data_IF_128097208652
#
_entry.id   IF_128097208652
#
_cell.length_a   1.000
_cell.length_b   1.000
_cell.length_c   1.000
_cell.angle_alpha   90.00
_cell.angle_beta   90.00
_cell.angle_gamma   90.00
#
_symmetry.space_group_name_H-M   'P 1'
#
loop_
_entity.id
_entity.type
_entity.pdbx_description
1 polymer ?
#
# COMPACT_ATOMS: atom_id res chain seq x y z
N UNK A 1 37.39 -18.05 8.26
CA UNK A 1 36.70 -16.63 8.72
C UNK A 1 35.65 -16.17 8.24
N UNK A 2 34.06 -16.40 9.09
CA UNK A 2 32.81 -16.65 8.57
C UNK A 2 32.46 -15.37 8.48
N UNK A 3 32.42 -14.95 7.21
CA UNK A 3 31.08 -13.10 6.90
C UNK A 3 30.28 -13.61 6.99
N UNK A 4 29.85 -12.92 8.75
CA UNK A 4 28.88 -12.48 8.88
C UNK A 4 27.98 -11.46 7.82
N UNK A 5 26.97 -11.78 7.69
CA UNK A 5 25.63 -11.22 6.39
C UNK A 5 25.42 -10.13 7.62
N UNK A 6 26.07 -8.97 7.01
CA UNK A 6 25.51 -7.79 7.28
C UNK A 6 24.23 -6.90 6.87
N UNK A 7 22.75 -7.90 8.04
CA UNK A 7 21.34 -7.66 7.39
C UNK A 7 21.67 -6.08 7.55
N UNK A 8 21.22 -5.56 6.41
CA UNK A 8 20.58 -4.48 5.71
C UNK A 8 19.49 -3.84 6.71
N UNK A 9 19.81 -3.11 7.90
CA UNK A 9 18.37 -2.38 8.54
C UNK A 9 17.79 -1.54 7.49
N UNK A 10 16.77 -1.55 7.99
CA UNK A 10 15.89 0.14 7.35
C UNK A 10 16.60 1.04 7.91
N UNK A 11 17.04 2.02 6.92
CA UNK A 11 17.56 3.49 7.36
C UNK A 11 16.34 3.74 8.62
N UNK A 12 16.51 4.92 9.36
CA UNK A 12 16.30 5.22 10.39
C UNK A 12 15.22 6.68 9.88
N UNK A 13 14.77 6.14 8.59
CA UNK A 13 13.98 7.45 7.90
C UNK A 13 13.38 6.64 6.77
N UNK A 14 12.61 6.12 6.42
CA UNK A 14 11.62 5.57 5.47
C UNK A 14 10.99 6.39 5.05
N UNK A 15 10.66 7.25 3.88
CA UNK A 15 9.49 7.71 3.53
C UNK A 15 8.60 6.80 3.25
N UNK A 16 7.61 7.28 3.84
CA UNK A 16 6.11 6.55 3.27
C UNK A 16 5.36 8.21 3.26
N UNK A 17 4.74 7.38 2.14
CA UNK A 17 3.33 9.04 1.32
C UNK A 17 2.51 7.88 0.79
N UNK A 18 1.37 8.67 0.83
CA UNK A 18 -0.13 8.07 0.28
C UNK A 18 -0.83 9.35 -0.55
N UNK A 19 -1.23 8.79 -1.43
CA UNK A 19 -2.17 9.49 -2.54
C UNK A 19 -2.96 9.51 -3.45
N UNK A 20 -4.04 10.14 -3.46
CA UNK A 20 -5.40 9.94 -4.58
C UNK A 20 -5.22 10.09 -5.61
N UNK A 21 -4.95 9.37 -6.63
CA UNK A 21 -4.44 9.04 -8.15
C UNK A 21 -5.72 9.75 -9.21
N UNK A 22 -6.95 9.30 -8.64
CA UNK A 22 -8.14 9.79 -9.11
C UNK A 22 -7.95 8.65 -10.47
N UNK A 23 -6.61 7.96 -11.27
CA UNK A 23 -7.08 6.63 -11.65
C UNK A 23 -5.54 6.88 -12.11
N UNK A 24 -5.18 4.87 -12.32
CA UNK A 24 -4.34 4.86 -13.33
C UNK A 24 -4.74 4.44 -14.79
N UNK A 25 -6.08 4.32 -15.31
CA UNK A 25 -6.29 3.51 -16.61
C UNK A 25 -5.50 3.99 -17.86
N UNK A 26 -5.10 5.46 -17.56
CA UNK A 26 -4.43 5.82 -18.61
C UNK A 26 -2.81 5.38 -18.86
N UNK A 27 -2.49 5.43 -20.39
CA UNK A 27 -1.64 4.46 -20.77
C UNK A 27 -0.26 5.26 -20.33
N UNK A 28 1.19 4.99 -19.72
CA UNK A 28 1.88 5.85 -19.33
C UNK A 28 1.44 6.33 -17.71
N UNK A 29 0.46 6.09 -17.23
CA UNK A 29 0.17 6.95 -15.69
C UNK A 29 1.07 6.80 -14.65
N UNK A 30 1.16 5.23 -14.71
CA UNK A 30 2.10 4.44 -13.90
C UNK A 30 3.62 4.70 -13.61
N UNK A 31 3.90 4.85 -15.21
CA UNK A 31 5.49 5.28 -15.18
C UNK A 31 5.32 6.36 -14.77
N UNK A 32 4.51 7.38 -15.05
CA UNK A 32 4.90 9.09 -14.51
C UNK A 32 4.57 9.36 -12.91
N UNK A 33 3.75 8.11 -12.50
CA UNK A 33 3.85 8.10 -10.82
C UNK A 33 4.72 7.81 -10.49
N UNK A 34 5.57 6.67 -11.05
CA UNK A 34 6.92 6.19 -10.58
C UNK A 34 8.31 7.08 -10.54
N UNK A 35 8.33 7.45 -11.58
CA UNK A 35 8.89 8.74 -12.29
C UNK A 35 9.05 10.08 -10.73
N UNK A 36 7.65 10.51 -10.13
CA UNK A 36 7.95 11.27 -9.40
C UNK A 36 7.85 11.15 -7.85
N UNK A 37 7.39 9.35 -8.05
CA UNK A 37 7.60 8.90 -6.61
C UNK A 37 9.41 8.85 -6.47
N UNK A 38 10.46 8.50 -7.60
CA UNK A 38 11.75 8.48 -7.31
C UNK A 38 12.30 10.35 -6.82
N UNK A 39 11.55 10.96 -7.82
CA UNK A 39 11.97 12.46 -7.52
C UNK A 39 11.48 13.51 -6.22
N UNK A 40 10.72 12.43 -5.61
CA UNK A 40 10.60 12.70 -4.11
C UNK A 40 10.97 11.90 -3.03
N UNK A 41 11.27 11.00 -3.70
CA UNK A 41 12.33 9.91 -2.61
C UNK A 41 11.25 9.05 -1.33
N UNK A 42 10.27 8.96 -2.12
CA UNK A 42 9.44 8.20 -1.63
C UNK A 42 9.78 6.80 -1.73
N UNK A 43 9.53 5.80 -0.78
CA UNK A 43 10.16 4.60 -0.42
C UNK A 43 8.81 3.51 -0.49
N UNK A 44 7.83 3.98 -0.26
CA UNK A 44 6.33 3.22 -0.26
C UNK A 44 5.20 4.07 -0.12
N UNK A 45 4.52 3.98 -1.32
CA UNK A 45 3.42 4.72 -1.79
C UNK A 45 2.37 4.20 -1.63
N UNK A 46 1.08 4.28 -0.46
CA UNK A 46 -0.20 4.43 -0.41
C UNK A 46 -1.32 4.56 -1.96
N UNK A 47 -1.75 4.52 -2.40
CA UNK A 47 -2.60 4.86 -3.52
C UNK A 47 -3.84 3.94 -3.38
N UNK A 48 -4.88 5.76 -3.51
CA UNK A 48 -6.18 5.45 -4.06
C UNK A 48 -7.11 5.63 -5.48
N UNK A 49 -8.21 5.07 -5.08
CA UNK A 49 -8.64 5.60 -7.06
C UNK A 49 -7.86 4.91 -7.72
N UNK A 50 -6.78 3.58 -7.85
CA UNK A 50 -6.15 3.43 -9.02
C UNK A 50 -7.07 3.00 -9.99
N UNK A 51 -8.51 2.67 -9.97
CA UNK A 51 -9.56 2.03 -10.74
C UNK A 51 -8.96 0.84 -11.53
N UNK A 52 -7.87 0.36 -11.09
CA UNK A 52 -8.00 -1.57 -11.84
C UNK A 52 -8.75 -2.44 -10.87
N UNK A 53 -9.37 -3.86 -12.35
CA UNK A 53 -9.51 -4.51 -11.77
C UNK A 53 -8.43 -5.45 -11.02
N UNK A 54 -9.03 -6.74 -10.42
CA UNK A 54 -8.19 -7.57 -9.79
C UNK A 54 -7.17 -7.56 -8.81
N UNK A 55 -6.72 -8.51 -8.10
CA UNK A 55 -6.05 -8.34 -7.36
C UNK A 55 -4.42 -8.70 -7.60
N UNK A 56 -3.23 -8.60 -6.89
CA UNK A 56 -2.23 -9.04 -7.57
C UNK A 56 -0.72 -8.04 -7.13
N UNK A 57 0.31 -8.33 -7.68
CA UNK A 57 1.32 -7.73 -7.59
C UNK A 57 1.79 -8.29 -8.90
N UNK A 58 3.34 -7.39 -9.19
CA UNK A 58 3.91 -6.82 -10.56
C UNK A 58 5.35 -6.17 -10.33
N UNK A 59 6.34 -6.58 -10.91
CA UNK A 59 7.40 -5.04 -10.59
C UNK A 59 7.35 -4.78 -12.07
N UNK A 60 6.78 -2.80 -11.61
CA UNK A 60 7.11 -2.07 -12.65
C UNK A 60 8.45 -1.91 -13.26
N UNK A 61 8.39 -0.70 -14.37
CA UNK A 61 9.59 -0.38 -14.50
C UNK A 61 10.63 0.16 -13.69
N UNK A 62 12.05 0.48 -13.64
CA UNK A 62 12.35 1.05 -12.57
C UNK A 62 12.59 0.31 -11.50
N UNK A 63 12.34 -1.47 -11.31
CA UNK A 63 12.43 -2.18 -10.30
C UNK A 63 11.93 -1.62 -9.11
N UNK A 64 10.61 -0.85 -9.41
CA UNK A 64 9.40 -0.96 -8.68
C UNK A 64 8.84 -1.83 -8.74
N UNK A 65 8.03 -2.43 -7.07
CA UNK A 65 6.88 -3.58 -7.19
C UNK A 65 5.32 -2.61 -6.97
N UNK A 66 4.37 -2.96 -7.48
CA UNK A 66 2.95 -2.82 -7.45
C UNK A 66 2.31 -3.66 -6.80
N UNK A 67 1.70 -3.66 -5.44
CA UNK A 67 0.67 -4.22 -4.87
C UNK A 67 -0.42 -4.01 -4.67
N UNK A 68 -1.92 -4.31 -5.48
CA UNK A 68 -2.74 -3.81 -5.77
C UNK A 68 -4.05 -4.68 -5.12
N UNK A 69 -4.94 -3.86 -5.25
CA UNK A 69 -6.60 -4.48 -4.34
C UNK A 69 -7.64 -3.87 -4.93
N UNK A 70 -8.13 -4.04 -6.47
CA UNK A 70 -8.98 -3.79 -7.19
C UNK A 70 -10.72 -4.46 -7.00
N UNK A 71 -11.68 -3.88 -7.38
CA UNK A 71 -12.92 -4.90 -7.35
C UNK A 71 -13.05 -5.14 -9.01
N UNK A 72 -13.68 -6.65 -9.53
CA UNK A 72 -13.61 -7.53 -10.46
C UNK A 72 -13.82 -6.36 -11.54
N UNK A 73 -14.69 -5.73 -11.68
CA UNK A 73 -14.56 -4.62 -12.76
C UNK A 73 -13.85 -3.97 -13.50
N UNK A 74 -13.15 -3.32 -11.98
CA UNK A 74 -12.50 -2.39 -12.64
C UNK A 74 -13.30 -0.76 -12.79
N UNK A 75 -12.53 0.04 -12.96
CA UNK A 75 -13.04 1.42 -13.25
C UNK A 75 -13.59 2.17 -12.12
N UNK A 76 -13.45 2.06 -10.54
CA UNK A 76 -13.64 2.25 -9.71
C UNK A 76 -13.21 1.87 -8.74
N UNK A 77 -13.07 2.92 -7.37
CA UNK A 77 -12.30 2.43 -6.15
C UNK A 77 -10.49 2.12 -6.69
N UNK A 78 -9.76 1.09 -5.78
CA UNK A 78 -8.77 0.08 -5.86
C UNK A 78 -7.74 0.96 -5.21
N UNK A 79 -7.04 0.30 -4.50
CA UNK A 79 -5.96 0.56 -3.58
C UNK A 79 -4.84 0.14 -3.97
N UNK A 80 -3.34 0.22 -3.87
CA UNK A 80 -2.30 -0.40 -3.65
C UNK A 80 -1.10 0.57 -3.01
N UNK A 81 0.11 -0.18 -3.14
CA UNK A 81 1.48 0.15 -2.77
C UNK A 81 1.84 0.09 -3.80
N UNK A 82 2.92 1.29 -4.20
CA UNK A 82 4.36 0.90 -4.65
C UNK A 82 5.39 1.50 -4.22
N UNK A 83 6.30 0.41 -4.21
CA UNK A 83 7.58 0.19 -3.26
C UNK A 83 8.47 0.48 -3.99
N UNK A 84 10.02 0.56 -3.63
CA UNK A 84 11.11 1.08 -4.27
C UNK A 84 11.66 -0.78 -4.03
N UNK A 85 12.69 -0.98 -5.30
CA UNK A 85 13.46 -2.11 -4.94
C UNK A 85 14.13 -2.36 -3.07
N UNK A 86 14.48 -1.05 -3.13
CA UNK A 86 14.83 -1.71 -1.63
C UNK A 86 14.32 -1.94 -0.30
N UNK A 87 13.36 -1.56 -0.31
CA UNK A 87 11.81 -2.01 0.96
C UNK A 87 11.05 -3.10 0.18
N UNK A 88 11.24 -3.44 -1.12
CA UNK A 88 10.89 -4.22 -1.43
C UNK A 88 11.17 -5.79 -0.75
N UNK A 89 12.89 -5.80 -0.68
CA UNK A 89 13.39 -6.94 0.04
C UNK A 89 13.02 -7.31 1.37
N UNK A 90 12.31 -5.96 1.86
CA UNK A 90 11.88 -6.44 3.19
C UNK A 90 10.48 -6.81 2.99
N UNK A 91 9.69 -6.82 2.48
CA UNK A 91 7.98 -7.26 2.39
C UNK A 91 7.90 -8.53 2.61
N UNK A 92 7.20 -8.70 4.05
CA UNK A 92 7.13 -10.03 4.79
C UNK A 92 5.86 -10.68 3.42
N UNK A 93 4.79 -9.84 3.42
CA UNK A 93 3.90 -10.05 2.81
C UNK A 93 2.65 -9.03 2.45
N UNK A 94 1.67 -9.39 1.59
CA UNK A 94 0.60 -8.18 1.59
C UNK A 94 -1.03 -8.87 1.92
N UNK A 95 -1.76 -8.35 2.04
CA UNK A 95 -3.41 -9.02 2.02
C UNK A 95 -4.10 -7.72 1.16
N UNK A 96 -4.28 -8.34 0.03
CA UNK A 96 -5.53 -7.70 -0.52
C UNK A 96 -6.77 -7.76 -0.14
N UNK A 97 -7.34 -6.76 0.84
CA UNK A 97 -8.81 -7.28 1.57
C UNK A 97 -9.89 -6.65 0.81
N UNK A 98 -9.73 -6.07 -0.13
CA UNK A 98 -10.88 -5.47 -1.03
C UNK A 98 -10.58 -3.94 -1.93
N UNK A 99 -11.42 -3.95 -2.68
CA UNK A 99 -11.15 -2.60 -3.14
C UNK A 99 -10.71 -1.06 -2.36
N UNK A 100 -10.85 -1.05 -1.03
CA UNK A 100 -10.88 -0.02 -0.53
C UNK A 100 -9.67 0.24 0.61
N UNK A 101 -8.94 -1.61 0.48
CA UNK A 101 -8.04 -1.61 1.47
C UNK A 101 -7.32 -2.84 1.26
N UNK A 102 -5.84 -2.32 1.17
CA UNK A 102 -4.77 -3.49 1.02
C UNK A 102 -3.69 -2.95 2.37
N UNK A 103 -3.19 -4.22 2.64
CA UNK A 103 -2.29 -4.01 3.63
C UNK A 103 -0.73 -4.71 3.39
N UNK A 104 0.14 -4.09 3.88
CA UNK A 104 1.90 -4.72 3.30
C UNK A 104 2.33 -4.96 4.69
N UNK A 105 2.88 -5.76 4.99
CA UNK A 105 3.97 -6.59 5.99
C UNK A 105 5.28 -6.09 5.73
N UNK A 106 6.08 -5.67 6.65
CA UNK A 106 7.28 -4.99 6.42
C UNK A 106 8.21 -5.36 7.41
N UNK A 107 9.88 -6.43 7.27
CA UNK A 107 10.83 -6.77 8.48
C UNK A 107 11.17 -5.21 8.54
N UNK A 108 11.17 -5.21 10.02
CA UNK A 108 12.32 -4.27 10.15
C UNK A 108 12.71 -4.12 11.78
N UNK A 109 13.46 -3.37 12.79
CA UNK A 109 13.82 -3.25 14.12
C UNK A 109 13.61 -2.55 14.58
N UNK A 110 13.27 -2.17 15.85
CA UNK A 110 13.04 -3.06 16.75
C UNK A 110 11.52 -4.14 16.42
N UNK A 111 10.74 -3.56 15.50
CA UNK A 111 9.40 -4.42 15.61
C UNK A 111 9.44 -4.53 13.78
N UNK A 112 8.53 -5.00 13.14
CA UNK A 112 7.93 -5.61 11.77
C UNK A 112 6.94 -4.23 12.09
N UNK A 113 6.73 -3.70 10.78
CA UNK A 113 5.63 -2.52 10.22
C UNK A 113 4.57 -3.03 9.33
N UNK A 114 3.61 -3.06 9.71
CA UNK A 114 1.83 -3.23 8.86
C UNK A 114 1.41 -2.21 8.73
N UNK A 115 1.53 -1.96 7.27
CA UNK A 115 1.15 -0.49 7.01
C UNK A 115 -0.04 -0.98 6.13
N UNK A 116 -1.80 -0.35 6.15
CA UNK A 116 -2.98 -0.28 5.63
C UNK A 116 -2.98 0.83 5.36
N UNK A 117 -3.14 0.65 3.71
CA UNK A 117 -4.10 1.58 2.94
C UNK A 117 -5.10 1.39 2.39
N UNK A 118 -5.67 2.64 2.70
CA UNK A 118 -7.30 2.76 2.75
C UNK A 118 -7.85 3.80 2.26
N UNK A 119 -9.24 3.62 1.60
CA UNK A 119 -9.86 4.90 0.55
C UNK A 119 -11.21 4.14 1.24
N UNK A 120 -11.38 6.18 1.86
CA UNK A 120 -12.91 5.62 2.72
C UNK A 120 -14.16 5.86 1.98
N UNK A 121 -15.01 5.71 1.91
CA UNK A 121 -16.06 6.49 1.07
C UNK A 121 -16.84 7.69 1.39
N UNK A 122 -17.05 8.70 0.31
CA UNK A 122 -16.96 9.87 0.40
C UNK A 122 -18.53 10.53 1.48
N UNK A 123 -18.14 11.37 2.04
CA UNK A 123 -19.40 11.80 2.84
C UNK A 123 -20.76 11.89 2.37
N UNK A 124 -20.89 11.69 0.67
CA UNK A 124 -22.28 11.41 0.43
C UNK A 124 -23.00 9.54 0.43
N UNK A 125 -21.68 8.94 0.97
CA UNK A 125 -22.27 7.34 0.66
C UNK A 125 -23.25 7.74 2.40
N UNK A 126 -23.98 6.42 1.95
CA UNK A 126 -24.74 5.94 3.18
C UNK A 126 -24.25 6.33 4.27
N UNK A 127 -24.47 5.90 5.50
CA UNK A 127 -24.88 5.66 7.11
C UNK A 127 -23.88 3.96 7.06
N UNK A 128 -24.75 3.25 6.33
CA UNK A 128 -24.68 1.85 6.49
C UNK A 128 -22.79 1.98 5.42
N UNK A 129 -23.06 2.41 4.41
CA UNK A 129 -21.56 2.17 3.74
C UNK A 129 -20.61 2.38 4.66
N UNK A 130 -20.61 3.66 4.91
CA UNK A 130 -19.70 4.19 6.06
C UNK A 130 -19.38 3.37 7.40
N UNK A 131 -20.29 2.89 8.20
CA UNK A 131 -20.14 1.63 9.09
C UNK A 131 -19.81 0.42 8.74
N UNK A 132 -19.72 0.00 7.09
CA UNK A 132 -19.56 -1.25 6.88
C UNK A 132 -17.98 -1.15 6.89
N UNK A 133 -17.67 0.36 6.00
CA UNK A 133 -15.94 0.49 5.90
C UNK A 133 -15.12 0.31 7.30
N UNK A 134 -16.00 1.31 8.21
CA UNK A 134 -15.28 1.11 9.45
C UNK A 134 -15.18 -0.34 10.35
N UNK A 135 -16.01 -1.26 10.06
CA UNK A 135 -16.38 -2.06 10.80
C UNK A 135 -15.23 -3.22 9.65
N UNK A 136 -14.95 -3.10 8.57
CA UNK A 136 -13.97 -4.07 7.98
C UNK A 136 -12.56 -3.28 8.25
N UNK A 137 -12.47 -2.16 8.24
CA UNK A 137 -11.16 -1.87 8.67
C UNK A 137 -10.64 -2.19 10.14
N UNK A 138 -11.24 -2.06 10.89
CA UNK A 138 -11.55 -2.51 12.22
C UNK A 138 -11.18 -4.66 12.43
N UNK A 139 -11.79 -4.99 11.49
CA UNK A 139 -11.53 -7.01 11.27
C UNK A 139 -10.25 -6.94 10.43
N UNK A 140 -9.95 -5.77 9.73
CA UNK A 140 -8.03 -5.64 9.62
C UNK A 140 -7.28 -5.76 10.07
N UNK A 141 -7.69 -4.91 11.15
CA UNK A 141 -6.29 -4.19 12.28
C UNK A 141 -6.42 -5.71 12.91
N UNK A 142 -7.42 -6.01 13.54
CA UNK A 142 -7.54 -7.18 14.73
C UNK A 142 -6.53 -8.60 14.06
N UNK A 143 -6.69 -8.48 12.38
CA UNK A 143 -5.73 -9.78 12.08
C UNK A 143 -4.14 -9.44 11.48
N UNK A 144 -4.23 -8.06 11.96
CA UNK A 144 -2.23 -7.90 12.02
C UNK A 144 -1.95 -8.40 13.25
N UNK A 145 -0.35 -8.80 12.99
CA UNK A 145 0.49 -9.24 14.49
C UNK A 145 0.69 -8.45 15.57
N UNK A 146 -0.02 -8.57 16.78
CA UNK A 146 0.18 -7.91 17.87
C UNK A 146 1.25 -7.17 18.39
N UNK A 147 2.63 -7.52 17.50
CA UNK A 147 3.70 -7.14 18.24
C UNK A 147 4.35 -5.55 16.75
N UNK A 148 3.52 -6.02 16.14
CA UNK A 148 4.01 -4.81 14.67
C UNK A 148 3.48 -3.35 15.47
N UNK A 149 4.30 -2.45 14.67
CA UNK A 149 3.64 -0.89 14.66
C UNK A 149 2.99 -0.94 13.45
N UNK A 150 1.60 -0.38 13.70
CA UNK A 150 0.74 -0.68 12.68
C UNK A 150 0.28 0.74 12.17
N UNK A 151 0.82 1.16 10.84
CA UNK A 151 0.60 2.41 10.11
C UNK A 151 -1.14 2.37 9.59
N UNK A 152 -1.92 3.40 9.98
CA UNK A 152 -2.87 3.85 8.94
C UNK A 152 -3.19 4.42 7.67
N UNK A 153 -2.87 4.48 6.51
CA UNK A 153 -2.66 5.27 5.51
C UNK A 153 -4.04 5.68 4.81
N UNK A 154 -4.06 6.85 4.04
CA UNK A 154 -5.01 6.73 2.69
C UNK A 154 -5.85 8.18 3.02
N UNK A 155 -6.54 7.85 1.59
CA UNK A 155 -7.62 8.74 2.07
C UNK A 155 -8.91 8.39 2.82
N UNK A 156 -9.22 9.91 3.59
CA UNK A 156 -10.21 9.46 4.69
C UNK A 156 -11.71 10.15 4.20
N UNK A 157 -11.84 10.60 3.48
CA UNK A 157 -12.47 11.57 2.90
C UNK A 157 -12.97 12.68 3.48
#
# INVERSE_FOLDING_TARGET
MKDRGKGHKLRVATKIGTWNVRTLLHLGALDLLIREIDRCQVELLGIAEMHWSGKGHFTANDGYTVYYSGNEKGGSNGVAFIVNRFINKHVLGYNPVNDRMISIRLQATPMNISVVQVYAPTSSASDEDISNFYSQLQDALDGLPKRDFVLVIGDFN
#
